data_IF_604468321389
#
_entry.id   IF_604468321389
#
_cell.length_a   1.000
_cell.length_b   1.000
_cell.length_c   1.000
_cell.angle_alpha   90.00
_cell.angle_beta   90.00
_cell.angle_gamma   90.00
#
_symmetry.space_group_name_H-M   'P 1'
#
loop_
_entity.id
_entity.type
_entity.pdbx_description
1 polymer ?
#
# COMPACT_ATOMS: atom_id res chain seq x y z
N UNK A 1 -10.57 -6.71 6.77
CA UNK A 1 -11.61 -6.68 6.13
C UNK A 1 -13.13 -5.16 6.80
N UNK A 2 -13.12 -5.42 7.57
CA UNK A 2 -14.31 -4.29 8.39
C UNK A 2 -13.51 -3.18 9.00
N UNK A 3 -12.08 -3.15 8.35
CA UNK A 3 -11.76 -2.30 8.58
C UNK A 3 -11.30 -1.48 6.73
N UNK A 4 -11.94 -1.64 6.42
CA UNK A 4 -12.20 -1.07 5.19
C UNK A 4 -13.71 -0.28 5.20
N UNK A 5 -14.82 -0.33 6.27
CA UNK A 5 -15.50 0.35 6.66
C UNK A 5 -15.74 1.57 6.44
N UNK A 6 -16.35 2.64 6.23
CA UNK A 6 -16.04 3.74 6.40
C UNK A 6 -16.08 4.74 7.55
N UNK A 7 -15.01 5.45 7.60
CA UNK A 7 -14.93 6.00 8.74
C UNK A 7 -13.60 5.30 9.64
N UNK A 8 -13.47 4.19 9.40
CA UNK A 8 -12.01 3.25 10.70
C UNK A 8 -10.63 3.70 9.27
N UNK A 9 -10.28 3.41 9.99
CA UNK A 9 -8.47 3.39 9.42
C UNK A 9 -8.31 2.33 9.02
N UNK A 10 -7.38 1.99 7.71
CA UNK A 10 -7.55 0.92 7.14
C UNK A 10 -6.66 -0.76 8.14
N UNK A 11 -6.46 -1.50 7.84
CA UNK A 11 -5.59 -2.02 8.81
C UNK A 11 -4.88 -2.67 8.16
N UNK A 12 -3.34 -3.08 8.71
CA UNK A 12 -2.35 -3.45 7.79
C UNK A 12 -2.25 -4.19 6.83
N UNK A 13 -2.68 -5.65 7.64
CA UNK A 13 -3.13 -6.42 6.96
C UNK A 13 -4.40 -6.68 5.49
N UNK A 14 -5.00 -6.01 5.62
CA UNK A 14 -6.05 -5.34 4.26
C UNK A 14 -4.70 -4.47 2.88
N UNK A 15 -3.68 -3.52 3.37
CA UNK A 15 -2.95 -3.10 2.26
C UNK A 15 -2.34 -4.69 2.00
N UNK A 16 -1.86 -5.33 2.81
CA UNK A 16 -0.51 -6.52 2.53
C UNK A 16 -1.41 -7.53 1.40
N UNK A 17 -2.89 -7.40 2.07
CA UNK A 17 -3.74 -8.45 0.95
C UNK A 17 -3.88 -8.02 -0.20
N UNK A 18 -4.01 -6.25 -0.86
CA UNK A 18 -4.05 -5.52 -2.03
C UNK A 18 -2.79 -5.59 -2.62
N UNK A 19 -1.51 -5.85 -1.79
CA UNK A 19 -0.34 -6.19 -2.24
C UNK A 19 -0.56 -7.19 -2.90
N UNK A 20 -0.58 -8.44 -2.41
CA UNK A 20 -0.96 -9.45 -2.92
C UNK A 20 -1.45 -9.72 -4.17
N UNK A 21 -3.22 -8.69 -4.18
CA UNK A 21 -3.81 -8.94 -5.35
C UNK A 21 -3.06 -8.04 -6.81
N UNK A 22 -2.68 -7.15 -6.23
CA UNK A 22 -1.71 -6.49 -7.68
C UNK A 22 -0.56 -6.91 -8.08
N UNK A 23 0.16 -7.70 -6.73
CA UNK A 23 1.18 -8.73 -7.64
C UNK A 23 0.61 -9.68 -8.49
N UNK A 24 -0.34 -10.08 -8.58
CA UNK A 24 -0.76 -11.29 -9.10
C UNK A 24 -1.28 -11.12 -10.17
N UNK A 25 -1.77 -9.33 -10.35
CA UNK A 25 -2.44 -9.51 -11.62
C UNK A 25 -1.42 -8.30 -12.66
N UNK A 26 0.11 -8.53 -12.01
CA UNK A 26 1.27 -7.75 -12.78
C UNK A 26 1.30 -9.03 -13.70
N UNK A 27 1.00 -10.28 -13.48
CA UNK A 27 1.62 -11.75 -14.44
C UNK A 27 0.74 -11.60 -15.51
N UNK A 28 -0.22 -10.59 -15.53
CA UNK A 28 -1.68 -10.42 -17.00
C UNK A 28 -1.17 -9.45 -17.83
N UNK A 29 -0.49 -8.49 -17.12
CA UNK A 29 -0.54 -6.83 -17.74
C UNK A 29 0.49 -7.18 -19.51
N UNK A 30 0.43 -6.26 -20.61
CA UNK A 30 0.69 -6.05 -21.53
C UNK A 30 1.79 -6.25 -21.70
N UNK A 31 2.49 -6.73 -22.63
CA UNK A 31 3.59 -6.53 -23.25
C UNK A 31 4.21 -5.43 -23.45
N UNK A 32 5.27 -5.02 -22.34
CA UNK A 32 6.13 -3.70 -22.72
C UNK A 32 5.19 -2.71 -21.68
N UNK A 33 4.57 -3.28 -21.14
CA UNK A 33 4.02 -2.19 -19.62
C UNK A 33 4.77 -2.18 -18.72
N UNK A 34 4.85 -0.96 -18.02
CA UNK A 34 5.72 -0.78 -17.28
C UNK A 34 5.45 -2.29 -15.82
N UNK A 35 6.39 -2.92 -15.37
CA UNK A 35 6.42 -4.07 -14.70
C UNK A 35 6.64 -3.06 -12.88
N UNK A 36 5.79 -3.52 -12.13
CA UNK A 36 5.74 -3.38 -10.89
C UNK A 36 5.93 -4.42 -10.24
N UNK A 37 6.51 -4.09 -8.78
CA UNK A 37 6.13 -5.03 -7.20
C UNK A 37 5.79 -4.41 -6.40
N UNK A 38 5.44 -5.31 -5.65
CA UNK A 38 4.41 -4.67 -4.32
C UNK A 38 5.02 -5.32 -2.99
N UNK A 39 5.52 -4.21 -2.54
CA UNK A 39 6.20 -5.32 -0.73
C UNK A 39 5.29 -4.74 0.11
N UNK A 40 4.64 -6.40 1.26
CA UNK A 40 4.16 -6.13 2.37
C UNK A 40 4.96 -4.52 3.07
N UNK A 41 3.99 -4.28 4.12
CA UNK A 41 3.83 -3.31 5.44
C UNK A 41 4.69 -3.65 6.18
N UNK A 42 5.11 -5.12 6.77
CA UNK A 42 6.60 -5.56 7.46
C UNK A 42 7.57 -5.60 6.90
N UNK A 43 7.78 -5.22 5.70
CA UNK A 43 9.56 -5.03 5.25
C UNK A 43 9.87 -3.40 6.06
N UNK A 44 9.77 -2.78 6.12
CA UNK A 44 9.32 -1.45 7.43
C UNK A 44 8.72 -1.71 8.38
N UNK A 45 9.03 -2.10 9.79
CA UNK A 45 8.34 -1.67 10.79
C UNK A 45 8.62 -0.46 11.66
N UNK A 46 7.48 0.09 12.83
CA UNK A 46 8.10 0.91 13.72
C UNK A 46 9.06 0.50 14.73
N UNK A 47 8.98 -1.02 14.99
CA UNK A 47 9.93 -1.63 15.59
C UNK A 47 11.16 -1.56 15.21
N UNK A 48 11.80 -1.88 13.97
CA UNK A 48 12.57 -1.71 13.32
C UNK A 48 13.34 -0.29 13.38
N UNK A 49 12.47 1.11 13.47
CA UNK A 49 12.59 2.15 13.23
C UNK A 49 12.94 2.64 14.74
N UNK A 50 12.63 2.29 15.64
CA UNK A 50 12.32 2.74 16.86
C UNK A 50 12.39 1.53 18.20
N UNK A 51 12.56 0.49 18.03
CA UNK A 51 12.28 -0.74 18.77
C UNK A 51 13.79 -1.16 19.40
N UNK A 52 15.26 -0.40 18.58
CA UNK A 52 15.90 -0.32 19.61
C UNK A 52 17.09 -1.75 19.19
N UNK A 53 16.74 -2.20 17.70
CA UNK A 53 17.28 -3.28 16.90
C UNK A 53 18.52 -3.26 16.22
N UNK A 54 19.64 -4.01 16.62
CA UNK A 54 20.69 -3.66 15.92
C UNK A 54 20.71 -3.90 14.04
N UNK A 55 21.72 -2.84 13.58
CA UNK A 55 21.31 -3.18 12.00
C UNK A 55 21.32 -4.35 11.58
N UNK A 56 22.01 -5.30 11.74
CA UNK A 56 22.21 -6.76 10.85
C UNK A 56 20.88 -7.42 11.86
N UNK A 57 20.13 -7.07 12.99
CA UNK A 57 18.68 -7.32 13.04
C UNK A 57 17.39 -6.87 11.84
N UNK A 58 17.65 -5.58 12.01
CA UNK A 58 17.21 -4.89 10.64
C UNK A 58 16.99 -5.57 9.34
N UNK A 59 18.75 -5.96 8.81
CA UNK A 59 18.41 -6.29 7.84
C UNK A 59 18.34 -7.98 7.55
N UNK A 60 18.49 -8.65 9.05
CA UNK A 60 17.45 -10.27 8.74
C UNK A 60 16.09 -10.23 8.63
N UNK A 61 15.80 -9.34 9.14
CA UNK A 61 14.31 -9.20 9.35
C UNK A 61 13.67 -8.70 7.84
N UNK A 62 14.59 -7.89 6.87
CA UNK A 62 14.21 -7.35 5.82
C UNK A 62 14.31 -8.09 4.91
N UNK A 63 15.56 -9.04 4.67
CA UNK A 63 15.55 -10.05 3.88
C UNK A 63 14.92 -11.47 4.57
N UNK A 64 14.79 -11.52 5.24
CA UNK A 64 13.15 -12.32 5.45
C UNK A 64 12.15 -12.30 4.89
N UNK A 65 11.21 -10.64 5.27
CA UNK A 65 10.21 -10.29 4.12
C UNK A 65 10.45 -10.54 3.39
N UNK A 66 11.64 -10.09 2.50
CA UNK A 66 11.37 -10.10 0.88
C UNK A 66 11.99 -11.42 0.45
N UNK A 67 12.61 -12.63 0.85
CA UNK A 67 12.53 -13.62 0.41
C UNK A 67 10.99 -14.39 0.40
N UNK A 68 10.13 -13.79 1.46
CA UNK A 68 8.92 -14.14 1.62
C UNK A 68 7.86 -13.88 0.50
N UNK A 69 8.06 -12.85 0.21
CA UNK A 69 7.43 -12.25 -0.72
C UNK A 69 7.80 -12.40 -2.49
N UNK A 70 8.82 -13.36 -2.69
CA UNK A 70 8.98 -14.32 -3.70
C UNK A 70 9.09 -16.19 -3.54
N UNK A 71 8.32 -16.18 -2.39
CA UNK A 71 8.45 -17.83 -1.69
C UNK A 71 7.76 -18.70 -2.81
N UNK A 72 6.55 -18.45 -3.76
CA UNK A 72 5.90 -19.24 -4.80
C UNK A 72 6.69 -18.88 -6.01
N UNK A 73 7.34 -18.02 -6.37
CA UNK A 73 8.31 -17.43 -7.55
C UNK A 73 9.54 -17.94 -8.05
N UNK A 74 9.44 -19.16 -9.12
CA UNK A 74 10.49 -20.13 -9.45
C UNK A 74 11.41 -19.76 -10.40
N UNK A 75 11.02 -18.49 -11.02
CA UNK A 75 12.41 -17.74 -11.83
C UNK A 75 13.11 -16.75 -11.37
N UNK A 76 14.10 -16.29 -12.33
CA UNK A 76 14.97 -15.26 -11.63
C UNK A 76 13.94 -14.17 -11.15
N UNK A 77 13.16 -13.66 -10.90
CA UNK A 77 12.12 -12.67 -9.98
C UNK A 77 12.66 -12.04 -8.87
N UNK A 78 13.33 -13.24 -8.14
CA UNK A 78 13.78 -12.95 -6.65
C UNK A 78 14.81 -11.55 -7.04
N UNK A 79 15.65 -11.36 -7.80
CA UNK A 79 16.71 -10.34 -8.15
C UNK A 79 15.74 -8.98 -8.47
N UNK A 80 14.89 -8.63 -9.05
CA UNK A 80 14.33 -7.78 -9.42
C UNK A 80 14.58 -6.68 -10.84
N UNK A 81 15.51 -7.75 -11.50
CA UNK A 81 16.04 -7.16 -12.83
C UNK A 81 15.24 -6.78 -14.14
N UNK A 82 14.07 -7.05 -13.99
CA UNK A 82 13.02 -6.40 -14.79
C UNK A 82 11.83 -5.53 -14.49
N UNK A 83 11.77 -5.49 -12.42
CA UNK A 83 10.75 -4.78 -12.31
C UNK A 83 11.25 -3.87 -12.14
N UNK A 84 10.22 -2.39 -13.27
CA UNK A 84 10.63 -1.45 -12.99
C UNK A 84 10.33 -0.21 -12.06
N UNK A 85 9.37 -0.68 -11.13
CA UNK A 85 9.02 0.02 -10.21
C UNK A 85 8.60 -0.73 -8.88
N UNK A 86 9.22 -0.72 -8.14
CA UNK A 86 8.98 -1.31 -6.33
C UNK A 86 8.22 -0.36 -5.29
N UNK A 87 7.28 -0.65 -4.85
CA UNK A 87 6.48 -0.10 -4.28
C UNK A 87 6.62 -0.85 -2.70
N UNK A 88 6.52 0.00 -1.80
CA UNK A 88 6.44 -0.20 -0.17
C UNK A 88 5.89 0.85 0.43
N UNK A 89 4.28 -0.14 1.09
CA UNK A 89 3.61 0.74 1.95
C UNK A 89 3.94 1.11 3.31
N UNK A 90 4.41 2.15 4.33
CA UNK A 90 4.94 1.99 5.06
C UNK A 90 4.27 2.88 5.85
N UNK A 91 3.75 2.10 7.06
CA UNK A 91 2.88 2.44 8.23
C UNK A 91 3.99 2.73 9.53
N UNK A 92 4.30 3.93 9.26
CA UNK A 92 4.83 4.86 10.83
C UNK A 92 4.08 5.49 11.38
N UNK A 93 4.15 5.97 12.34
CA UNK A 93 3.14 6.75 13.52
C UNK A 93 1.97 6.89 12.92
N UNK A 94 1.33 5.86 13.06
CA UNK A 94 -0.50 5.98 12.69
C UNK A 94 -1.00 6.16 11.46
N UNK A 95 -0.49 6.45 10.19
CA UNK A 95 -0.70 7.11 9.06
C UNK A 95 -0.01 6.34 7.79
N UNK A 96 -0.52 5.83 7.02
CA UNK A 96 0.12 5.19 5.31
C UNK A 96 0.82 6.19 4.72
N UNK A 97 2.07 5.65 3.95
CA UNK A 97 2.58 6.54 2.92
C UNK A 97 3.00 5.25 1.95
N UNK A 98 3.14 5.83 0.36
CA UNK A 98 4.39 4.48 -0.10
C UNK A 98 5.68 5.09 -0.46
N UNK A 99 6.09 4.17 -0.57
CA UNK A 99 7.75 4.46 -1.36
C UNK A 99 8.08 3.98 -2.01
N UNK A 100 8.41 4.79 -3.73
CA UNK A 100 8.36 4.18 -4.64
C UNK A 100 9.79 4.20 -5.47
N UNK A 101 10.08 3.22 -5.46
CA UNK A 101 11.37 3.31 -5.63
C UNK A 101 11.49 2.54 -7.78
N UNK A 102 11.38 3.45 -8.34
CA UNK A 102 11.60 3.52 -9.82
C UNK A 102 12.96 3.22 -10.29
N UNK A 103 13.49 1.70 -10.13
CA UNK A 103 14.85 1.15 -11.02
C UNK A 103 14.96 2.02 -12.12
N UNK A 104 13.87 1.87 -13.26
CA UNK A 104 13.84 2.23 -14.62
C UNK A 104 14.84 3.88 -14.73
N UNK A 105 14.40 4.52 -14.15
CA UNK A 105 14.75 6.09 -14.01
C UNK A 105 16.33 6.37 -13.02
N UNK A 106 16.22 5.51 -11.90
CA UNK A 106 16.93 5.75 -11.02
C UNK A 106 16.15 6.64 -10.26
N UNK A 107 15.20 6.75 -9.35
CA UNK A 107 14.52 7.75 -8.69
C UNK A 107 13.79 7.34 -7.77
N UNK A 108 12.97 7.96 -6.46
CA UNK A 108 12.70 7.71 -5.24
C UNK A 108 11.46 8.48 -4.89
N UNK A 109 10.07 7.79 -5.09
CA UNK A 109 9.18 9.15 -4.70
C UNK A 109 8.10 8.87 -3.80
N UNK A 110 7.70 9.48 -2.81
CA UNK A 110 7.25 9.42 -1.57
C UNK A 110 5.68 9.63 -1.88
N UNK A 111 4.61 8.85 -2.24
CA UNK A 111 3.56 9.03 -2.32
C UNK A 111 2.71 9.63 -0.51
N UNK A 112 2.37 10.61 -0.38
CA UNK A 112 1.92 10.51 0.89
C UNK A 112 0.58 11.87 0.70
N UNK A 113 -0.49 11.55 0.91
CA UNK A 113 -2.20 12.36 0.94
C UNK A 113 -1.74 13.45 2.29
N UNK A 114 -1.58 12.95 2.84
CA UNK A 114 -1.12 13.51 4.77
C UNK A 114 -0.04 14.12 4.82
N UNK A 115 0.68 14.74 3.89
CA UNK A 115 1.83 15.82 4.13
C UNK A 115 1.52 16.67 4.82
N UNK A 116 2.28 17.26 5.90
CA UNK A 116 2.19 18.51 6.28
C UNK A 116 3.22 19.40 5.56
N UNK A 117 2.37 20.51 4.69
CA UNK A 117 3.73 20.83 3.59
C UNK A 117 4.65 22.06 4.84
N UNK A 118 4.17 22.09 5.97
CA UNK A 118 5.19 22.94 6.85
C UNK A 118 6.12 22.09 7.56
N UNK A 119 6.16 20.54 7.25
CA UNK A 119 7.18 20.08 8.24
C UNK A 119 8.28 19.95 6.87
N UNK A 120 9.15 19.67 7.52
CA UNK A 120 10.62 18.25 6.41
C UNK A 120 10.70 17.31 6.25
N UNK A 121 11.32 17.08 5.37
CA UNK A 121 11.61 15.57 4.82
C UNK A 121 12.18 14.73 5.89
N UNK A 122 13.34 15.24 6.92
CA UNK A 122 13.82 15.00 8.29
C UNK A 122 12.83 14.80 9.42
N UNK A 123 12.04 15.97 9.35
CA UNK A 123 10.46 15.51 10.26
C UNK A 123 9.75 14.14 10.37
N UNK A 124 9.52 13.95 9.01
CA UNK A 124 8.22 12.93 8.47
C UNK A 124 8.59 11.85 8.44
N UNK A 125 9.91 11.67 7.47
CA UNK A 125 10.46 10.50 6.51
C UNK A 125 11.63 10.39 7.15
N UNK A 126 12.65 10.32 7.45
CA UNK A 126 13.89 10.31 8.10
C UNK A 126 13.81 9.12 8.78
N UNK A 127 13.33 9.06 9.59
CA UNK A 127 13.35 7.06 9.95
C UNK A 127 12.96 5.73 9.90
N UNK A 128 11.99 6.17 8.96
CA UNK A 128 11.40 5.23 7.92
C UNK A 128 12.10 5.00 6.42
N UNK A 129 12.04 6.02 5.66
CA UNK A 129 12.25 6.49 4.53
C UNK A 129 13.78 5.89 4.10
N UNK A 130 14.55 6.76 4.96
CA UNK A 130 15.75 6.39 4.68
C UNK A 130 16.84 5.12 5.62
N UNK A 131 15.83 4.50 6.66
CA UNK A 131 16.01 2.83 6.71
C UNK A 131 15.73 2.35 5.59
N UNK A 132 14.42 2.08 4.99
CA UNK A 132 13.99 1.46 3.60
C UNK A 132 14.87 1.97 2.64
N UNK A 133 15.75 2.86 2.60
CA UNK A 133 16.71 3.34 1.69
C UNK A 133 17.95 2.50 1.79
N UNK A 134 18.40 2.49 2.97
CA UNK A 134 19.63 1.24 3.32
C UNK A 134 19.46 0.07 2.82
N UNK A 135 18.40 -0.48 4.11
CA UNK A 135 17.62 -1.85 3.63
C UNK A 135 17.76 -2.09 2.27
N UNK A 136 17.00 -1.74 1.70
CA UNK A 136 16.41 -1.93 0.17
C UNK A 136 17.92 -2.08 -1.01
N UNK A 137 18.78 -0.60 -0.61
CA UNK A 137 20.35 -0.80 -0.89
C UNK A 137 20.81 -2.04 -1.16
N UNK A 138 21.09 -2.48 0.28
CA UNK A 138 22.04 -3.10 0.42
C UNK A 138 21.51 -4.62 -0.26
N UNK A 139 19.89 -4.95 -0.06
CA UNK A 139 19.55 -6.16 -0.77
C UNK A 139 19.96 -5.46 -2.35
N UNK A 140 19.49 -4.99 -3.04
CA UNK A 140 19.57 -4.94 -4.63
C UNK A 140 21.39 -5.06 -4.46
N UNK A 141 22.20 -4.91 -4.12
CA UNK A 141 23.93 -5.28 -3.90
C UNK A 141 23.94 -6.26 -3.79
N UNK A 142 23.19 -7.22 -2.80
CA UNK A 142 23.19 -8.81 -2.58
C UNK A 142 22.85 -9.50 -3.50
N UNK A 143 22.12 -8.88 -4.22
CA UNK A 143 21.44 -9.76 -5.32
C UNK A 143 22.50 -8.94 -6.83
N UNK A 144 22.78 -8.38 -6.72
CA UNK A 144 24.20 -7.71 -8.24
C UNK A 144 22.97 -6.98 -8.72
N UNK A 145 21.83 -6.21 -8.14
CA UNK A 145 21.41 -5.59 -9.31
C UNK A 145 22.34 -4.40 -9.86
N UNK A 146 22.32 -3.91 -10.71
CA UNK A 146 23.01 -3.14 -11.16
C UNK A 146 22.65 -1.19 -10.71
N UNK A 147 21.59 -1.37 -10.12
CA UNK A 147 21.18 0.04 -9.94
C UNK A 147 21.06 0.25 -8.33
N UNK A 148 22.16 -0.96 -7.80
CA UNK A 148 22.41 -0.66 -6.02
C UNK A 148 22.65 0.83 -5.68
N UNK A 149 23.87 1.18 -6.47
CA UNK A 149 24.88 1.92 -5.81
C UNK A 149 24.34 3.52 -6.76
N UNK A 150 23.47 3.50 -7.10
CA UNK A 150 22.74 4.94 -7.57
C UNK A 150 21.09 5.11 -6.99
N UNK A 151 20.62 3.98 -6.52
CA UNK A 151 19.92 3.99 -5.46
C UNK A 151 20.18 4.52 -4.09
N UNK A 152 21.47 4.08 -3.54
CA UNK A 152 21.78 4.52 -2.57
C UNK A 152 22.17 6.30 -2.05
N UNK A 153 22.38 6.87 -3.10
CA UNK A 153 22.51 8.10 -3.27
C UNK A 153 21.40 8.99 -4.01
N UNK A 154 20.33 8.50 -4.30
CA UNK A 154 18.89 8.95 -4.87
C UNK A 154 18.51 9.69 -3.70
N UNK A 155 17.96 11.29 -4.59
CA UNK A 155 17.27 11.84 -2.97
C UNK A 155 15.92 11.54 -3.27
N UNK A 156 15.22 11.39 -2.10
CA UNK A 156 13.69 11.48 -1.72
C UNK A 156 13.06 12.68 -2.68
N UNK A 157 12.11 11.94 -3.59
CA UNK A 157 11.07 13.45 -3.98
C UNK A 157 9.89 13.06 -3.74
N UNK A 158 9.32 14.26 -2.78
CA UNK A 158 7.92 14.08 -1.80
C UNK A 158 7.08 15.15 -3.32
N UNK A 159 6.59 14.59 -3.92
CA UNK A 159 5.24 15.30 -5.19
C UNK A 159 4.50 15.79 -4.46
N UNK A 160 4.17 17.16 -5.20
CA UNK A 160 2.94 17.32 -4.56
C UNK A 160 1.76 16.94 -5.58
N UNK A 161 0.60 16.66 -4.65
CA UNK A 161 -0.19 15.69 -5.21
C UNK A 161 -1.66 16.61 -5.08
N UNK A 162 -2.23 16.59 -6.19
CA UNK A 162 -3.70 17.37 -6.87
C UNK A 162 -4.54 17.03 -5.53
N UNK A 163 -4.66 16.10 -4.71
CA UNK A 163 -5.59 15.33 -3.55
C UNK A 163 -4.95 15.77 -2.32
N UNK A 164 -4.05 16.48 -2.50
CA UNK A 164 -3.41 16.86 -0.95
C UNK A 164 -4.50 17.54 0.16
N UNK A 165 -5.26 17.57 0.97
CA UNK A 165 -5.87 18.13 1.88
C UNK A 165 -4.52 18.81 2.80
N UNK A 166 -5.26 20.44 2.92
CA UNK A 166 -4.84 20.92 4.19
C UNK A 166 -4.71 19.91 5.48
N UNK A 167 -5.64 19.58 5.65
CA UNK A 167 -5.76 19.06 7.29
C UNK A 167 -5.73 17.21 6.77
N UNK A 168 -5.12 16.90 8.19
CA UNK A 168 -4.22 15.23 8.02
C UNK A 168 -5.93 14.51 8.06
N UNK A 169 -5.95 13.36 6.96
CA UNK A 169 -6.98 12.63 7.10
C UNK A 169 -6.27 10.97 7.27
N UNK A 170 -6.05 11.01 8.65
CA UNK A 170 -5.40 9.56 9.27
C UNK A 170 -6.43 8.39 8.42
N UNK A 171 -7.76 8.54 9.03
CA UNK A 171 -8.68 7.45 8.84
C UNK A 171 -8.66 6.73 6.98
N UNK A 172 -8.57 8.13 5.90
CA UNK A 172 -8.86 7.61 4.76
C UNK A 172 -6.77 7.31 4.12
N UNK A 173 -6.05 7.45 4.94
CA UNK A 173 -4.19 7.57 4.43
C UNK A 173 -4.31 5.94 3.73
N UNK A 174 -4.83 4.70 4.49
CA UNK A 174 -4.54 3.45 3.73
C UNK A 174 -5.20 3.29 2.26
N UNK A 175 -6.66 4.22 2.66
CA UNK A 175 -7.15 4.21 1.07
C UNK A 175 -6.46 4.75 -0.22
N UNK A 176 -5.92 6.14 0.37
CA UNK A 176 -4.77 6.75 -0.66
C UNK A 176 -3.53 5.85 -1.27
N UNK A 177 -2.66 5.06 -0.12
CA UNK A 177 -1.97 4.31 -0.26
C UNK A 177 -2.50 2.91 -1.45
N UNK A 178 -3.70 2.28 -1.23
CA UNK A 178 -3.80 1.70 -1.98
C UNK A 178 -4.36 1.85 -3.30
N UNK A 179 -4.96 3.03 -3.53
CA UNK A 179 -5.14 4.04 -4.48
C UNK A 179 -3.97 4.28 -5.18
N UNK A 180 -2.84 5.16 -4.63
CA UNK A 180 -1.71 5.25 -5.46
C UNK A 180 -0.69 3.75 -5.77
N UNK A 181 -0.59 2.63 -4.94
CA UNK A 181 -0.24 1.47 -5.64
C UNK A 181 -0.93 0.93 -6.98
N UNK A 182 -2.09 1.20 -6.95
CA UNK A 182 -3.01 0.88 -8.03
C UNK A 182 -2.68 1.48 -8.98
N UNK A 183 -2.55 2.76 -9.21
CA UNK A 183 -2.63 4.09 -10.43
C UNK A 183 -1.21 4.60 -10.66
N UNK A 184 -0.50 4.62 -10.21
CA UNK A 184 1.05 5.13 -10.34
C UNK A 184 1.81 4.25 -11.03
N UNK A 185 1.86 5.11 -12.39
CA UNK A 185 2.91 4.05 -13.28
C UNK A 185 4.46 4.35 -13.80
N UNK A 186 4.54 5.14 -12.60
CA UNK A 186 5.79 6.04 -13.19
C UNK A 186 5.71 7.61 -14.36
N UNK A 187 4.77 7.95 -14.47
CA UNK A 187 4.80 9.19 -15.10
C UNK A 187 5.17 10.64 -14.84
N UNK A 188 5.34 11.16 -14.80
CA UNK A 188 5.74 12.29 -14.57
C UNK A 188 4.89 12.76 -13.68
N UNK A 189 5.15 13.42 -12.51
CA UNK A 189 3.87 14.01 -11.55
C UNK A 189 3.42 14.89 -11.72
N UNK A 190 3.59 15.90 -13.39
CA UNK A 190 3.04 16.97 -13.72
C UNK A 190 2.17 16.87 -14.78
N UNK A 191 2.12 15.10 -15.10
CA UNK A 191 0.99 14.46 -16.06
C UNK A 191 0.55 13.43 -15.79
N UNK A 192 0.77 13.00 -13.98
CA UNK A 192 0.12 12.36 -13.33
C UNK A 192 -1.34 12.85 -13.16
N UNK A 193 -2.39 12.25 -13.06
CA UNK A 193 -3.61 12.37 -12.58
C UNK A 193 -4.43 10.90 -11.77
N UNK A 194 -4.28 11.37 -10.66
CA UNK A 194 -4.62 9.82 -9.65
C UNK A 194 -6.13 9.66 -9.79
N UNK A 195 -7.25 10.80 -10.12
CA UNK A 195 -8.25 10.61 -10.66
C UNK A 195 -9.25 10.76 -9.19
N UNK A 196 -8.49 11.53 -8.38
CA UNK A 196 -8.90 11.99 -6.82
C UNK A 196 -9.06 13.38 -6.95
N UNK A 197 -10.30 14.13 -6.97
CA UNK A 197 -10.30 15.43 -7.29
C UNK A 197 -11.24 16.31 -6.65
N UNK A 198 -11.18 17.18 -5.31
CA UNK A 198 -11.95 18.27 -5.14
C UNK A 198 -12.72 17.75 -3.95
N UNK A 199 -13.10 18.51 -3.07
CA UNK A 199 -13.25 18.01 -1.41
C UNK A 199 -14.75 17.43 -1.71
N UNK A 200 -15.70 17.67 -2.19
CA UNK A 200 -16.78 17.44 -1.94
C UNK A 200 -17.21 15.89 -3.03
N UNK A 201 -16.36 15.81 -3.63
CA UNK A 201 -16.62 14.38 -4.44
C UNK A 201 -15.56 13.50 -3.91
N UNK A 202 -14.53 13.60 -3.28
CA UNK A 202 -13.53 12.98 -2.49
C UNK A 202 -14.47 11.77 -1.86
N UNK A 203 -14.89 12.47 -0.47
CA UNK A 203 -15.73 11.41 0.13
C UNK A 203 -16.83 10.25 -0.43
N UNK A 204 -17.60 10.88 -1.47
CA UNK A 204 -18.12 9.59 -2.20
C UNK A 204 -17.18 8.74 -2.95
N UNK A 205 -16.09 9.19 -3.54
CA UNK A 205 -15.29 8.61 -4.13
C UNK A 205 -14.16 7.97 -3.21
N UNK A 206 -13.79 8.10 -2.11
CA UNK A 206 -13.22 6.92 -1.21
C UNK A 206 -14.21 6.16 -0.19
N UNK A 207 -15.51 6.51 -0.44
CA UNK A 207 -16.59 4.99 -0.04
C UNK A 207 -16.39 4.47 -1.24
N UNK A 208 -16.64 4.59 -2.54
CA UNK A 208 -16.53 3.74 -3.82
C UNK A 208 -15.42 2.87 -4.08
N UNK A 209 -14.21 3.63 -3.30
CA UNK A 209 -12.81 3.10 -3.18
C UNK A 209 -12.81 2.10 -2.40
N UNK A 210 -13.27 2.22 -1.03
CA UNK A 210 -13.63 1.59 0.05
C UNK A 210 -13.98 -0.65 -0.51
N UNK A 211 -15.39 0.16 -1.07
CA UNK A 211 -16.17 -0.67 -1.82
C UNK A 211 -15.52 -1.48 -2.83
N UNK A 212 -14.76 -0.95 -3.93
CA UNK A 212 -13.97 -1.52 -4.91
C UNK A 212 -13.21 -2.66 -3.89
N UNK A 213 -11.74 -2.34 -2.80
CA UNK A 213 -10.91 -2.75 -3.05
C UNK A 213 -11.14 -4.04 -1.79
N UNK A 214 -12.80 -3.29 -1.15
CA UNK A 214 -13.46 -4.91 -0.29
C UNK A 214 -13.40 -5.98 -1.32
N UNK A 215 -14.67 -5.57 -1.97
CA UNK A 215 -14.96 -6.49 -3.03
C UNK A 215 -13.69 -7.28 -3.91
N UNK A 216 -12.63 -6.35 -4.67
CA UNK A 216 -11.62 -7.16 -5.39
C UNK A 216 -11.06 -8.14 -4.23
N UNK A 217 -10.63 -7.73 -2.90
CA UNK A 217 -9.58 -8.95 -2.16
C UNK A 217 -10.62 -9.55 -1.41
N UNK A 218 -12.05 -10.15 -1.59
CA UNK A 218 -12.59 -10.92 -1.21
C UNK A 218 -13.02 -12.16 -1.70
N UNK A 219 -13.81 -11.21 -3.39
CA UNK A 219 -13.38 -12.38 -4.41
C UNK A 219 -12.71 -12.53 -5.89
N UNK A 220 -11.10 -11.96 -5.25
CA UNK A 220 -10.47 -11.98 -5.94
C UNK A 220 -9.80 -13.70 -6.52
N UNK A 221 -9.50 -14.27 -7.35
CA UNK A 221 -9.53 -15.48 -7.65
C UNK A 221 -7.49 -16.47 -6.60
N UNK A 222 -6.57 -15.22 -6.47
CA UNK A 222 -6.30 -15.62 -5.02
C UNK A 222 -6.44 -15.61 -3.59
N UNK A 223 -7.62 -15.54 -3.43
CA UNK A 223 -7.86 -15.47 -2.33
C UNK A 223 -8.84 -16.86 -1.85
N UNK A 224 -8.20 -17.75 -1.48
CA UNK A 224 -8.51 -19.15 -1.13
C UNK A 224 -10.22 -19.17 -0.25
N UNK A 225 -10.60 -18.30 0.16
CA UNK A 225 -11.99 -18.05 0.23
C UNK A 225 -12.72 -17.87 -0.86
N UNK A 226 -12.61 -17.12 -1.51
CA UNK A 226 -13.12 -16.42 -2.85
C UNK A 226 -14.91 -16.94 -2.98
N UNK A 227 -14.39 -18.19 -3.13
CA UNK A 227 -15.90 -19.10 -3.84
C UNK A 227 -16.97 -19.18 -2.29
N UNK A 228 -16.43 -19.06 -0.98
CA UNK A 228 -16.91 -19.63 0.06
C UNK A 228 -17.23 -18.06 0.27
N UNK A 229 -16.97 -16.76 0.20
CA UNK A 229 -17.16 -15.63 0.49
C UNK A 229 -18.60 -15.08 -0.45
N UNK A 230 -18.22 -15.47 -1.89
CA UNK A 230 -19.47 -15.58 -2.86
C UNK A 230 -20.99 -16.11 -2.52
N UNK A 231 -20.54 -17.21 -2.15
CA UNK A 231 -21.67 -18.45 -1.59
C UNK A 231 -22.43 -17.23 -0.26
N UNK A 232 -21.44 -16.91 0.68
CA UNK A 232 -22.08 -15.99 1.93
C UNK A 232 -22.68 -14.94 1.42
N UNK A 233 -22.40 -14.34 0.14
CA UNK A 233 -23.28 -13.14 0.07
C UNK A 233 -24.26 -13.51 -0.26
N UNK A 234 -24.61 -14.30 -1.39
CA UNK A 234 -25.44 -14.78 -1.70
C UNK A 234 -26.49 -15.15 -1.63
N UNK A 235 -26.52 -15.81 -0.45
CA UNK A 235 -27.38 -16.74 1.01
C UNK A 235 -27.58 -15.51 1.92
N UNK A 236 -27.04 -14.71 2.20
CA UNK A 236 -27.54 -13.35 2.82
C UNK A 236 -28.19 -12.24 1.83
N UNK A 237 -28.11 -12.25 0.67
CA UNK A 237 -28.54 -11.34 -0.75
C UNK A 237 -30.19 -12.12 -0.53
N UNK A 238 -30.56 -13.50 -0.52
CA UNK A 238 -31.31 -14.00 -0.66
C UNK A 238 -32.27 -14.15 0.34
N UNK A 239 -31.38 -14.39 1.67
CA UNK A 239 -32.60 -14.52 2.97
C UNK A 239 -33.06 -12.91 3.30
N UNK A 240 -32.35 -11.96 3.10
CA UNK A 240 -32.49 -10.67 3.72
C UNK A 240 -33.17 -9.67 2.62
N UNK A 241 -34.34 -9.01 2.71
CA UNK A 241 -34.92 -7.85 2.05
C UNK A 241 -33.67 -6.97 1.83
N UNK A 242 -33.86 -5.91 1.18
CA UNK A 242 -32.37 -5.02 0.86
C UNK A 242 -32.68 -4.22 2.15
N UNK A 243 -33.56 -3.82 2.38
CA UNK A 243 -34.12 -3.00 3.49
C UNK A 243 -33.51 -3.04 5.03
N UNK A 244 -33.66 -4.36 5.26
CA UNK A 244 -33.05 -5.53 6.56
C UNK A 244 -31.64 -5.38 6.47
N UNK A 245 -31.02 -5.72 4.97
CA UNK A 245 -29.47 -6.00 4.90
C UNK A 245 -28.80 -4.39 5.27
N UNK A 246 -29.51 -3.20 4.89
CA UNK A 246 -28.79 -2.14 4.79
C UNK A 246 -29.30 -1.77 6.79
N UNK A 247 -30.09 -2.07 7.08
CA UNK A 247 -30.01 -2.12 8.36
C UNK A 247 -29.26 -2.98 9.94
N UNK A 248 -29.25 -3.92 9.28
CA UNK A 248 -27.95 -4.66 9.48
C UNK A 248 -26.43 -4.25 9.43
N UNK A 249 -26.51 -3.67 8.07
CA UNK A 249 -25.08 -2.82 8.21
C UNK A 249 -25.21 -2.03 8.92
N UNK A 250 -25.82 -1.28 8.82
CA UNK A 250 -25.58 0.41 9.75
C UNK A 250 -25.37 -0.16 11.33
N UNK A 251 -26.24 -1.33 12.08
CA UNK A 251 -25.98 -1.94 13.09
C UNK A 251 -25.03 -2.17 13.54
N UNK A 252 -24.01 -2.77 12.35
CA UNK A 252 -22.92 -3.43 12.35
C UNK A 252 -22.32 -2.56 12.66
N UNK A 253 -22.04 -1.75 11.78
CA UNK A 253 -21.19 -0.11 11.75
C UNK A 253 -21.17 0.35 13.25
N UNK A 254 -22.42 0.47 13.59
CA UNK A 254 -22.30 1.56 14.77
C UNK A 254 -21.67 0.47 15.92
N UNK A 255 -22.23 -1.05 16.17
CA UNK A 255 -21.32 -1.55 16.84
C UNK A 255 -19.71 -2.03 17.20
N UNK A 256 -19.76 -1.81 15.72
CA UNK A 256 -17.97 -1.59 16.08
C UNK A 256 -17.36 -0.21 16.07
N UNK A 257 -18.00 0.88 15.64
CA UNK A 257 -17.53 2.53 16.35
C UNK A 257 -17.65 2.08 18.08
N UNK A 258 -18.76 1.45 18.96
CA UNK A 258 -18.77 1.57 20.05
C UNK A 258 -17.34 0.21 20.60
N UNK A 259 -17.15 -0.16 20.33
CA UNK A 259 -16.22 -1.18 20.32
C UNK A 259 -14.49 -0.75 20.17
N UNK A 260 -14.48 0.17 19.16
CA UNK A 260 -12.88 1.09 19.17
C UNK A 260 -13.18 2.70 19.87
N UNK A 261 -14.25 2.67 20.65
CA UNK A 261 -14.10 3.73 21.67
C UNK A 261 -13.85 3.45 23.27
N UNK A 262 -13.99 2.24 23.68
CA UNK A 262 -13.67 1.21 24.64
C UNK A 262 -12.31 1.41 24.96
#
# INVERSE_FOLDING_TARGET
>A
MESLTPHFCVDSGVIDCWCSVLNYEEQFKERGAVSRHFFDTVCVTRNMCHGGLTWEQQCEIFDTQIAFSFKNKTDGSKNLKDVDLVFFPILIAEYFYVVVFNLKKTAINILNNNRDQFTSYKADYNDGCDLLIKLFSRYLESVGHKKSHAITTAVPHIPKLKCTNMEKNIQDSGIFCMHHMEMYMGEPFSKWDCGIVGQSDTQHLLLLLRVKYASKILLHEINVHASKNMQEYEEFDVKYAPVTRKEMIKNAIMAKTERERR
#
